data_IF_358253834150
#
_entry.id   IF_358253834150
#
_cell.length_a   1.000
_cell.length_b   1.000
_cell.length_c   1.000
_cell.angle_alpha   90.00
_cell.angle_beta   90.00
_cell.angle_gamma   90.00
#
_symmetry.space_group_name_H-M   'P 1'
#
loop_
_entity.id
_entity.type
_entity.pdbx_description
1 polymer ?
#
# COMPACT_ATOMS: atom_id res chain seq x y z
N UNK A 1 -14.73 -10.94 6.10
CA UNK A 1 -12.99 -10.95 5.72
C UNK A 1 -12.08 -9.42 6.70
N UNK A 2 -12.72 -8.65 6.78
CA UNK A 2 -12.44 -7.59 7.53
C UNK A 2 -12.32 -7.93 8.81
N UNK A 3 -12.97 -8.29 9.69
CA UNK A 3 -12.65 -9.24 10.91
C UNK A 3 -11.55 -9.63 11.14
N UNK A 4 -10.76 -10.45 10.24
CA UNK A 4 -9.99 -11.22 10.01
C UNK A 4 -8.79 -10.20 9.79
N UNK A 5 -8.80 -9.12 9.27
CA UNK A 5 -7.69 -8.17 8.43
C UNK A 5 -7.16 -7.35 9.92
N UNK A 6 -8.76 -6.68 11.15
CA UNK A 6 -8.24 -5.58 11.95
C UNK A 6 -7.39 -6.13 13.16
N UNK A 7 -6.84 -7.71 13.56
CA UNK A 7 -6.11 -7.67 14.19
C UNK A 7 -4.46 -7.68 13.49
N UNK A 8 -4.58 -7.29 12.28
CA UNK A 8 -3.18 -7.18 11.94
C UNK A 8 -2.90 -6.13 11.28
N UNK A 9 -3.81 -4.89 11.05
CA UNK A 9 -3.68 -3.77 10.72
C UNK A 9 -3.91 -2.36 11.80
N UNK A 10 -3.14 -1.53 11.78
CA UNK A 10 -3.72 -0.38 12.88
C UNK A 10 -4.48 0.59 12.00
N UNK A 11 -4.09 0.53 10.67
CA UNK A 11 -5.02 1.76 9.64
C UNK A 11 -5.90 1.21 8.42
N UNK A 12 -6.74 0.86 8.61
CA UNK A 12 -7.86 0.85 7.06
C UNK A 12 -7.66 2.03 5.77
N UNK A 13 -7.56 2.22 4.67
CA UNK A 13 -7.55 2.28 3.58
C UNK A 13 -7.88 3.74 3.41
N UNK A 14 -9.27 3.52 4.27
CA UNK A 14 -10.06 4.86 4.34
C UNK A 14 -9.58 5.90 5.45
N UNK A 15 -9.45 4.72 6.48
CA UNK A 15 -8.79 5.63 7.70
C UNK A 15 -7.90 6.47 7.53
N UNK A 16 -7.12 6.00 6.92
CA UNK A 16 -5.59 6.79 6.03
C UNK A 16 -6.34 8.07 5.65
N UNK A 17 -7.02 7.66 4.51
CA UNK A 17 -7.57 8.84 3.77
C UNK A 17 -8.01 10.35 4.56
N UNK A 18 -8.83 9.70 5.60
CA UNK A 18 -9.40 10.80 6.58
C UNK A 18 -8.31 11.30 7.78
N UNK A 19 -7.69 10.17 8.18
CA UNK A 19 -6.93 10.89 9.41
C UNK A 19 -5.72 11.17 9.78
N UNK A 20 -4.93 10.37 8.88
CA UNK A 20 -3.47 10.47 8.76
C UNK A 20 -2.78 11.58 7.63
N UNK A 21 -1.74 11.84 8.73
CA UNK A 21 -0.82 12.81 8.08
C UNK A 21 0.21 12.28 7.34
N UNK A 22 1.16 13.17 6.47
CA UNK A 22 2.36 12.79 6.14
C UNK A 22 3.18 12.28 7.07
N UNK A 23 4.15 10.99 7.07
CA UNK A 23 5.04 10.46 7.07
C UNK A 23 4.26 9.86 8.74
N UNK A 24 3.09 9.40 9.04
CA UNK A 24 2.55 8.96 9.99
C UNK A 24 3.29 7.62 9.51
N UNK A 25 3.64 6.57 10.41
CA UNK A 25 3.83 5.57 10.97
C UNK A 25 2.28 4.34 10.70
N UNK A 26 1.68 3.08 10.13
CA UNK A 26 1.32 2.75 9.46
C UNK A 26 1.54 1.26 9.50
N UNK A 27 0.37 0.28 9.61
CA UNK A 27 0.58 -1.11 9.02
C UNK A 27 -0.88 -1.47 8.60
N UNK A 28 -0.45 -1.31 7.19
CA UNK A 28 -1.62 -1.66 6.56
C UNK A 28 -1.94 -3.42 6.31
N UNK A 29 -2.88 -4.03 5.88
CA UNK A 29 -3.69 -5.38 5.86
C UNK A 29 -4.39 -5.73 4.69
N UNK A 30 -3.85 -6.56 3.55
CA UNK A 30 -5.05 -6.64 2.80
C UNK A 30 -4.66 -7.60 1.27
N UNK A 31 -5.18 -7.87 0.28
CA UNK A 31 -4.96 -8.83 -0.80
C UNK A 31 -4.19 -7.81 -1.65
N UNK A 32 -2.92 -8.55 -2.05
CA UNK A 32 -2.44 -7.68 -3.67
C UNK A 32 -3.69 -8.23 -4.45
N UNK A 33 -4.02 -6.90 -5.06
CA UNK A 33 -4.85 -6.69 -6.50
C UNK A 33 -3.83 -6.75 -7.67
N UNK A 34 -3.00 -6.13 -7.66
CA UNK A 34 -2.22 -5.29 -9.23
C UNK A 34 -0.75 -5.49 -8.52
N UNK A 35 0.12 -5.09 -9.52
CA UNK A 35 1.15 -4.82 -9.24
C UNK A 35 2.15 -4.56 -10.63
N UNK A 36 2.34 -3.19 -10.41
CA UNK A 36 2.92 -2.15 -11.40
C UNK A 36 4.20 -2.20 -11.51
N UNK A 37 5.26 -2.82 -12.10
CA UNK A 37 7.04 -2.80 -12.27
C UNK A 37 7.59 -1.09 -12.14
N UNK A 38 8.20 -1.19 -11.95
CA UNK A 38 9.35 0.43 -12.23
C UNK A 38 8.97 0.65 -13.62
N UNK A 39 8.81 2.07 -14.21
CA UNK A 39 9.19 2.22 -15.27
C UNK A 39 10.85 2.78 -15.65
N UNK A 40 11.54 2.34 -16.36
CA UNK A 40 12.49 2.66 -16.56
C UNK A 40 13.59 3.92 -16.99
N UNK A 41 12.44 4.32 -17.98
CA UNK A 41 12.44 5.99 -18.67
C UNK A 41 12.05 6.96 -17.85
N UNK A 42 12.73 7.81 -17.41
CA UNK A 42 13.53 8.68 -16.76
C UNK A 42 12.25 9.92 -16.14
N UNK A 43 12.90 9.82 -14.49
CA UNK A 43 12.01 10.62 -13.97
C UNK A 43 12.43 10.57 -12.32
N UNK A 44 12.72 11.05 -11.12
CA UNK A 44 13.32 11.12 -10.50
C UNK A 44 12.72 10.04 -9.01
N UNK A 45 13.10 9.54 -8.62
CA UNK A 45 13.45 9.15 -6.94
C UNK A 45 12.22 8.13 -6.85
N UNK A 46 11.01 8.34 -7.52
CA UNK A 46 9.79 7.29 -7.12
C UNK A 46 9.92 5.93 -8.73
N UNK A 47 10.30 6.85 -9.57
CA UNK A 47 10.24 5.64 -11.00
C UNK A 47 10.85 4.10 -10.42
N UNK A 48 11.67 4.17 -9.89
CA UNK A 48 12.29 3.06 -8.98
C UNK A 48 11.45 1.99 -8.29
N UNK A 49 10.30 2.56 -8.24
CA UNK A 49 9.29 1.42 -7.37
C UNK A 49 8.81 0.49 -7.95
N UNK A 50 8.19 -0.85 -7.31
CA UNK A 50 6.67 -1.11 -7.57
C UNK A 50 5.65 -0.61 -6.89
N UNK A 51 4.64 -0.74 -7.64
CA UNK A 51 3.49 0.15 -6.68
C UNK A 51 2.50 -1.19 -6.87
N UNK A 52 2.13 -1.52 -5.80
CA UNK A 52 1.39 -2.21 -5.26
C UNK A 52 -0.12 -1.55 -5.05
N UNK A 53 -1.35 -2.57 -5.70
CA UNK A 53 -2.59 -2.04 -5.43
C UNK A 53 -2.90 -3.00 -4.00
N UNK A 54 -3.42 -2.16 -3.12
CA UNK A 54 -3.83 -3.61 -1.48
C UNK A 54 -5.37 -3.36 -1.28
N UNK A 55 -6.44 -4.45 -1.35
CA UNK A 55 -7.68 -4.27 -1.03
C UNK A 55 -7.66 -4.78 0.48
N UNK A 56 -8.01 -3.67 1.61
CA UNK A 56 -8.29 -3.77 2.86
C UNK A 56 -9.85 -4.68 3.18
N UNK A 57 -10.45 -4.90 2.07
CA UNK A 57 -12.34 -4.64 1.88
C UNK A 57 -12.56 -3.85 2.64
N UNK A 58 -12.38 -2.59 3.14
CA UNK A 58 -12.90 -1.22 3.17
C UNK A 58 -12.71 -0.11 2.01
N UNK A 59 -11.71 -0.30 1.36
CA UNK A 59 -10.93 0.17 -0.38
C UNK A 59 -9.83 -0.08 -0.22
N UNK A 60 -9.44 0.55 -1.24
CA UNK A 60 -7.74 0.01 -2.10
C UNK A 60 -6.79 1.05 -1.60
N UNK A 61 -5.79 1.14 -1.21
CA UNK A 61 -4.67 2.22 -1.61
C UNK A 61 -3.47 1.46 -1.91
N UNK A 62 -2.43 2.47 -2.41
CA UNK A 62 -1.09 2.18 -2.98
C UNK A 62 -0.32 1.68 -2.44
N UNK A 63 0.34 0.69 -2.46
CA UNK A 63 1.99 0.91 -1.38
C UNK A 63 3.01 0.90 -2.95
N UNK A 64 4.17 1.63 -2.64
CA UNK A 64 5.09 1.95 -3.07
C UNK A 64 6.38 1.03 -2.15
N UNK A 65 7.27 0.18 -3.13
CA UNK A 65 8.14 -0.80 -2.71
C UNK A 65 9.02 -1.01 -3.53
N UNK A 66 10.36 -0.87 -2.38
CA UNK A 66 11.47 -0.80 -3.16
C UNK A 66 11.87 -1.97 -4.18
N UNK A 67 12.48 -2.10 -4.94
CA UNK A 67 13.12 -3.34 -5.77
C UNK A 67 13.82 -4.07 -4.86
N UNK A 68 14.35 -3.92 -3.55
CA UNK A 68 15.51 -4.32 -3.14
C UNK A 68 14.61 -5.17 -1.95
N UNK A 69 13.19 -4.30 -1.27
CA UNK A 69 12.33 -5.17 -0.64
C UNK A 69 11.45 -5.84 -1.79
N UNK A 70 10.97 -6.02 -2.51
CA UNK A 70 10.40 -6.88 -3.33
C UNK A 70 11.35 -8.06 -3.82
N UNK A 71 12.53 -8.04 -3.88
CA UNK A 71 13.46 -8.92 -4.31
C UNK A 71 13.79 -9.62 -3.05
N UNK A 72 13.88 -9.23 -1.73
CA UNK A 72 13.79 -9.62 -0.27
C UNK A 72 12.61 -10.75 0.15
N UNK A 73 11.58 -10.18 -0.63
CA UNK A 73 10.07 -10.76 -0.65
C UNK A 73 9.61 -11.45 -1.61
N UNK A 74 9.64 -12.48 -1.72
CA UNK A 74 9.67 -13.26 -2.91
C UNK A 74 7.91 -13.74 -2.61
N UNK A 75 7.26 -13.44 -1.75
CA UNK A 75 6.01 -13.59 -1.59
C UNK A 75 4.86 -12.48 -2.03
N UNK A 76 5.59 -11.45 -1.95
CA UNK A 76 4.94 -9.90 -2.46
C UNK A 76 4.52 -10.35 -3.80
N UNK A 77 3.01 -11.28 -4.38
CA UNK A 77 2.36 -10.83 -5.51
C UNK A 77 0.96 -11.65 -5.34
N UNK A 78 0.10 -10.74 -6.40
CA UNK A 78 -1.05 -11.02 -6.62
C UNK A 78 -1.94 -11.93 -6.20
N UNK A 79 -2.78 -11.70 -5.47
CA UNK A 79 -3.94 -11.96 -4.96
C UNK A 79 -3.06 -13.17 -3.41
N UNK A 80 -1.77 -12.46 -2.91
CA UNK A 80 -1.45 -12.85 -1.34
C UNK A 80 -2.23 -11.52 -0.73
N UNK A 81 -2.36 -12.45 0.68
CA UNK A 81 -2.71 -11.46 1.75
C UNK A 81 -1.68 -11.13 2.47
N UNK A 82 -1.32 -9.96 2.69
CA UNK A 82 0.02 -9.67 3.30
C UNK A 82 -0.52 -8.33 4.15
N UNK A 83 0.85 -8.28 5.47
CA UNK A 83 0.77 -6.65 6.14
C UNK A 83 2.02 -5.97 5.11
N UNK A 84 1.61 -4.74 5.31
CA UNK A 84 3.10 -3.82 5.16
C UNK A 84 2.65 -2.92 6.03
N UNK A 85 4.02 -2.64 6.84
CA UNK A 85 4.44 -1.84 7.50
C UNK A 85 5.36 -0.33 6.98
N UNK A 86 4.96 0.56 6.75
CA UNK A 86 5.18 1.85 6.40
C UNK A 86 4.54 3.01 7.05
N UNK A 87 5.29 3.89 5.97
CA UNK A 87 5.03 5.41 6.17
C UNK A 87 3.83 6.36 5.26
N UNK A 88 2.91 7.07 5.79
CA UNK A 88 1.86 7.63 5.02
C UNK A 88 2.44 8.80 3.92
N UNK A 89 2.44 8.94 2.68
CA UNK A 89 2.62 9.30 1.83
C UNK A 89 1.54 10.35 0.86
N UNK A 90 1.58 11.77 1.34
CA UNK A 90 0.15 12.42 1.13
C UNK A 90 0.72 13.26 0.17
N UNK A 91 0.18 13.54 -1.15
CA UNK A 91 0.65 14.15 -2.27
C UNK A 91 -0.59 14.84 -2.25
N UNK A 92 -0.24 16.52 -2.71
CA UNK A 92 -1.41 17.21 -3.27
C UNK A 92 -1.40 17.70 -4.94
N UNK A 93 -2.22 17.50 -5.30
CA UNK A 93 -2.23 17.68 -6.49
C UNK A 93 -2.91 18.56 -7.27
N UNK A 94 -2.79 19.74 -7.97
CA UNK A 94 -3.90 20.69 -8.38
C UNK A 94 -4.53 20.11 -9.38
N UNK A 95 -5.84 20.02 -9.78
CA UNK A 95 -6.86 19.35 -10.56
C UNK A 95 -7.43 20.70 -10.92
N UNK A 96 -7.52 21.23 -12.20
CA UNK A 96 -8.27 23.06 -12.68
C UNK A 96 -7.88 23.61 -11.11
N UNK A 97 -9.41 24.36 -10.71
CA UNK A 97 -9.32 24.90 -9.39
C UNK A 97 -9.08 24.48 -7.97
N UNK A 98 -8.97 23.25 -8.24
CA UNK A 98 -9.57 22.23 -6.61
C UNK A 98 -7.98 21.86 -6.82
N UNK A 99 -7.61 21.25 -4.88
CA UNK A 99 -6.74 20.55 -4.92
C UNK A 99 -7.34 19.54 -4.16
N UNK A 100 -6.48 18.03 -4.85
CA UNK A 100 -7.01 16.99 -4.79
C UNK A 100 -5.50 16.00 -3.82
N UNK A 101 -6.03 15.46 -2.53
CA UNK A 101 -5.04 15.30 -1.80
C UNK A 101 -4.92 13.24 -2.24
N UNK A 102 -3.47 12.80 -2.52
CA UNK A 102 -3.81 11.53 -2.95
C UNK A 102 -2.82 11.05 -1.73
N UNK A 103 -3.33 9.81 -0.77
CA UNK A 103 -2.67 9.45 -0.23
C UNK A 103 -2.12 7.88 -0.85
N UNK A 104 -0.68 7.46 -0.31
CA UNK A 104 -0.28 6.02 -0.36
C UNK A 104 0.52 5.70 0.38
N UNK A 105 0.98 4.60 0.71
CA UNK A 105 1.83 4.27 1.66
C UNK A 105 3.33 3.84 1.09
N UNK A 106 4.11 4.31 1.87
CA UNK A 106 5.62 3.66 1.36
C UNK A 106 6.01 2.84 2.43
N UNK A 107 6.47 1.49 1.86
CA UNK A 107 6.29 0.21 2.64
C UNK A 107 8.03 -0.06 2.61
N UNK A 108 8.60 0.24 4.31
CA UNK A 108 10.05 -1.08 4.39
C UNK A 108 9.97 -2.22 4.78
N UNK A 109 8.62 -2.89 5.40
CA UNK A 109 8.90 -4.21 5.73
C UNK A 109 7.31 -4.78 5.65
N UNK A 110 7.29 -5.55 5.77
CA UNK A 110 6.33 -6.94 4.95
C UNK A 110 6.13 -8.35 5.08
N UNK A 111 4.98 -8.96 5.69
CA UNK A 111 4.93 -10.15 6.27
C UNK A 111 3.53 -11.05 6.08
N UNK A 112 3.57 -12.41 5.31
CA UNK A 112 2.58 -12.95 5.18
C UNK A 112 1.51 -13.17 6.36
N UNK A 113 0.48 -13.69 5.55
CA UNK A 113 -0.97 -13.53 6.30
C UNK A 113 -1.74 -14.91 5.97
N UNK A 114 -1.42 -15.74 6.90
CA UNK A 114 -2.01 -17.17 6.08
C UNK A 114 -3.90 -17.22 6.49
N UNK A 115 -4.61 -16.00 5.80
CA UNK A 115 -5.51 -16.04 5.72
C UNK A 115 -6.28 -17.07 4.22
N UNK A 116 -7.08 -18.05 4.53
CA UNK A 116 -8.14 -18.29 3.66
C UNK A 116 -9.61 -17.70 3.81
N UNK A 117 -9.66 -17.61 1.90
CA UNK A 117 -11.18 -17.56 1.81
C UNK A 117 -11.76 -18.41 1.99
N UNK A 118 -12.79 -18.14 2.60
CA UNK A 118 -13.83 -19.12 2.80
C UNK A 118 -14.56 -19.70 1.42
N UNK A 119 -14.29 -20.64 0.95
CA UNK A 119 -14.71 -21.34 -0.31
C UNK A 119 -16.36 -21.32 -0.45
#
# INVERSE_FOLDING_TARGET
>A
MFEKLEKYATHFSEQIKNECNHLDSVVVAGKILSIIPPITDDIKLLSSHYILELDDHVGTIFIFVSPMMKSNFDFIEVGNYLTFNGYVNVLLRKIKDDYKKDYSIVAFDAAVLDIKEAS
#
